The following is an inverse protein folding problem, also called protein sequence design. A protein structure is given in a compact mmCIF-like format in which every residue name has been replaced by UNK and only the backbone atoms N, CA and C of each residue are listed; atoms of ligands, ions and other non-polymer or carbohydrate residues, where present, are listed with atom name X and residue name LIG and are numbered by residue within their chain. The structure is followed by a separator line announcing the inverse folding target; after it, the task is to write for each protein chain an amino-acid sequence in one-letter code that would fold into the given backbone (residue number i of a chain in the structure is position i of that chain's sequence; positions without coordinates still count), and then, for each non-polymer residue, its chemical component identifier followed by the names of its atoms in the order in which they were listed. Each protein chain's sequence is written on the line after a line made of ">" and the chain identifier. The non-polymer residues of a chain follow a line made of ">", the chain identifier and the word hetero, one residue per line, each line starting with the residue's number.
data_IF_849569561127
#
_entry.id   IF_849569561127
#
_cell.length_a   1.000
_cell.length_b   1.000
_cell.length_c   1.000
_cell.angle_alpha   90.00
_cell.angle_beta   90.00
_cell.angle_gamma   90.00
#
_symmetry.space_group_name_H-M   'P 1'
#
loop_
_entity.id
_entity.type
_entity.pdbx_description
1 polymer ?
#
# COMPACT_ATOMS: atom_id res chain seq x y z
N UNK A 1 3.95 -25.30 -9.74
CA UNK A 1 4.08 -25.14 -8.30
C UNK A 1 3.04 -23.66 -7.83
N UNK A 2 2.15 -23.77 -7.78
CA UNK A 2 1.16 -22.50 -6.93
C UNK A 2 1.52 -21.85 -5.83
N UNK A 3 1.91 -20.70 -5.91
CA UNK A 3 2.27 -19.97 -4.87
C UNK A 3 0.98 -19.37 -4.49
N UNK A 4 0.94 -19.65 -2.85
CA UNK A 4 -0.39 -19.05 -2.08
C UNK A 4 -0.08 -17.36 -1.98
N UNK A 5 -1.39 -17.03 -2.20
CA UNK A 5 -1.24 -15.44 -2.35
C UNK A 5 -2.26 -14.81 -1.12
N UNK A 6 -2.63 -15.67 -0.09
CA UNK A 6 -3.01 -15.52 1.30
C UNK A 6 -2.81 -16.59 2.24
N UNK A 7 -2.96 -16.20 3.42
CA UNK A 7 -2.84 -17.04 4.68
C UNK A 7 -4.15 -17.03 5.39
N UNK A 8 -4.75 -17.79 6.10
CA UNK A 8 -5.45 -17.99 7.27
C UNK A 8 -5.12 -18.13 8.17
N UNK A 9 -5.68 -17.93 9.89
CA UNK A 9 -5.92 -18.47 10.77
C UNK A 9 -6.69 -19.24 11.17
N UNK A 10 -6.62 -20.57 11.18
CA UNK A 10 -7.79 -21.93 11.56
C UNK A 10 -8.42 -21.32 12.82
N UNK A 11 -7.99 -20.74 13.95
CA UNK A 11 -8.27 -20.42 15.26
C UNK A 11 -9.20 -19.27 15.31
N UNK A 12 -9.21 -17.98 14.69
CA UNK A 12 -9.96 -16.85 14.58
C UNK A 12 -10.46 -17.03 13.15
N UNK A 13 -10.44 -17.97 12.28
CA UNK A 13 -11.38 -17.62 11.04
C UNK A 13 -10.82 -16.27 10.42
N UNK A 14 -10.27 -16.00 10.15
CA UNK A 14 -9.49 -14.45 9.55
C UNK A 14 -8.32 -14.84 9.11
N UNK A 15 -8.57 -14.72 7.43
CA UNK A 15 -7.10 -14.56 6.31
C UNK A 15 -6.79 -13.17 6.22
N UNK A 16 -5.63 -13.24 5.66
CA UNK A 16 -4.44 -11.70 5.73
C UNK A 16 -3.78 -12.40 4.07
N UNK A 17 -3.24 -10.74 4.10
CA UNK A 17 -2.06 -10.79 2.89
C UNK A 17 -0.87 -11.14 3.95
N UNK A 18 0.29 -11.98 2.98
CA UNK A 18 1.57 -11.93 3.47
C UNK A 18 2.43 -9.92 3.48
N UNK A 19 2.59 -10.08 4.76
CA UNK A 19 3.01 -8.77 5.38
C UNK A 19 1.88 -7.63 6.30
N UNK A 20 0.80 -8.72 6.62
CA UNK A 20 0.06 -7.74 7.29
C UNK A 20 0.52 -7.62 8.77
N UNK A 21 0.31 -6.17 9.33
CA UNK A 21 0.92 -5.98 10.77
C UNK A 21 0.06 -6.70 11.68
N UNK A 22 -0.30 -7.05 11.67
CA UNK A 22 -1.60 -8.46 12.67
C UNK A 22 -0.20 -9.05 13.48
N UNK A 23 -0.33 -9.76 14.90
CA UNK A 23 0.37 -10.32 15.29
C UNK A 23 0.61 -11.74 14.39
N UNK A 24 1.77 -12.45 14.09
CA UNK A 24 2.54 -13.22 13.61
C UNK A 24 1.14 -14.40 14.50
N UNK A 25 0.42 -15.19 13.80
CA UNK A 25 -0.27 -16.63 14.10
C UNK A 25 1.29 -17.95 14.05
N UNK A 26 0.67 -18.61 15.38
CA UNK A 26 1.37 -20.21 15.52
C UNK A 26 1.74 -20.56 14.24
N UNK A 27 2.53 -21.29 13.71
CA UNK A 27 2.38 -21.94 12.35
C UNK A 27 1.38 -23.28 12.37
N UNK A 28 1.32 -23.72 13.47
CA UNK A 28 0.28 -24.80 13.19
C UNK A 28 -1.38 -24.56 13.06
N UNK A 29 -1.59 -23.16 13.17
CA UNK A 29 -2.73 -22.82 13.11
C UNK A 29 -2.72 -21.92 11.57
N UNK A 30 -1.69 -22.04 10.64
CA UNK A 30 -1.72 -21.42 9.19
C UNK A 30 -2.82 -22.21 8.10
N UNK A 31 -3.00 -21.84 7.44
CA UNK A 31 -3.81 -22.37 6.04
C UNK A 31 -3.33 -21.63 4.82
N UNK A 32 -3.21 -21.65 3.80
CA UNK A 32 -2.83 -21.15 2.52
C UNK A 32 -3.72 -21.14 1.79
N UNK A 33 -4.43 -19.70 0.70
CA UNK A 33 -5.28 -19.76 0.07
C UNK A 33 -4.71 -19.49 -1.02
N UNK A 34 -5.38 -19.37 -2.61
CA UNK A 34 -4.93 -19.02 -3.58
C UNK A 34 -5.48 -17.68 -3.68
N UNK A 35 -6.73 -17.63 -3.48
CA UNK A 35 -7.61 -16.19 -3.43
C UNK A 35 -8.45 -15.78 -2.19
N UNK A 36 -8.71 -14.75 -2.40
CA UNK A 36 -9.39 -14.48 -1.21
C UNK A 36 -11.24 -14.74 -1.21
N UNK A 37 -11.66 -15.24 -2.30
CA UNK A 37 -12.65 -15.79 -2.43
C UNK A 37 -12.88 -17.74 -2.39
N UNK A 38 -11.96 -18.10 -2.12
CA UNK A 38 -11.56 -19.46 -1.80
C UNK A 38 -11.43 -19.03 0.08
N UNK A 39 -10.96 -18.23 0.44
CA UNK A 39 -10.68 -18.48 1.98
C UNK A 39 -11.90 -18.25 2.35
N UNK A 40 -13.28 -17.44 1.51
CA UNK A 40 -14.30 -16.67 2.08
C UNK A 40 -15.26 -18.06 1.45
N UNK A 41 -15.05 -18.88 0.66
CA UNK A 41 -15.81 -20.36 0.80
C UNK A 41 -15.24 -21.51 1.56
N UNK A 42 -14.11 -21.21 2.27
CA UNK A 42 -14.20 -22.12 3.43
C UNK A 42 -14.44 -21.44 5.08
N UNK A 43 -15.47 -20.27 5.32
CA UNK A 43 -15.75 -19.78 6.25
C UNK A 43 -15.05 -18.93 7.36
N UNK A 44 -13.81 -18.35 6.45
CA UNK A 44 -12.98 -17.36 6.79
C UNK A 44 -13.35 -16.03 6.54
N UNK A 45 -13.06 -15.06 7.46
CA UNK A 45 -13.19 -13.35 6.91
C UNK A 45 -12.20 -12.85 6.72
N UNK A 46 -12.51 -11.54 6.08
CA UNK A 46 -11.51 -10.94 5.76
C UNK A 46 -10.62 -9.81 6.73
N UNK A 47 -9.29 -9.85 7.06
CA UNK A 47 -8.69 -8.83 7.99
C UNK A 47 -8.86 -7.58 7.81
N UNK A 48 -9.21 -6.87 8.97
CA UNK A 48 -9.58 -5.62 8.78
C UNK A 48 -8.47 -4.33 8.32
N UNK A 49 -7.72 -4.94 8.95
CA UNK A 49 -6.49 -4.16 9.39
C UNK A 49 -5.30 -4.33 7.59
N UNK A 50 -5.17 -5.73 6.88
CA UNK A 50 -4.60 -5.37 5.65
C UNK A 50 -5.83 -5.62 4.58
N UNK A 51 -7.26 -5.60 5.28
CA UNK A 51 -8.30 -5.55 3.82
C UNK A 51 -8.17 -6.71 2.89
N UNK A 52 -7.30 -7.98 2.56
CA UNK A 52 -7.09 -8.79 1.66
C UNK A 52 -8.21 -9.03 0.59
N UNK A 53 -9.72 -8.65 0.97
CA UNK A 53 -11.13 -8.59 0.05
C UNK A 53 -10.66 -6.97 -0.72
N UNK A 54 -9.68 -6.05 -0.08
CA UNK A 54 -9.89 -5.37 -1.47
C UNK A 54 -8.72 -5.25 -2.63
N UNK A 55 -8.92 -4.14 -4.04
CA UNK A 55 -7.58 -4.61 -4.69
C UNK A 55 -6.20 -4.31 -3.98
N UNK A 56 -6.21 -3.40 -3.28
CA UNK A 56 -5.05 -2.79 -2.49
C UNK A 56 -5.02 -2.83 -1.20
N UNK A 57 -3.89 -3.21 -0.40
CA UNK A 57 -3.50 -2.43 0.79
C UNK A 57 -4.04 -1.50 1.41
N UNK A 58 -4.33 -1.18 2.71
CA UNK A 58 -4.54 0.08 3.14
C UNK A 58 -2.82 0.99 3.11
N UNK A 59 -2.21 0.67 2.73
CA UNK A 59 -0.94 1.24 3.06
C UNK A 59 -0.62 1.56 1.01
N UNK A 60 -0.90 0.64 0.15
CA UNK A 60 -0.79 0.82 -0.76
C UNK A 60 -2.08 2.13 -1.27
N UNK A 61 -3.29 1.99 -1.17
CA UNK A 61 -3.92 3.17 -1.43
C UNK A 61 -3.41 4.55 -1.27
N UNK A 62 -2.96 4.32 0.58
CA UNK A 62 -2.52 5.62 0.57
C UNK A 62 -1.58 6.04 -0.05
N UNK A 63 -0.75 5.39 -0.28
CA UNK A 63 0.84 5.74 -1.17
C UNK A 63 0.21 5.96 -2.60
N UNK A 64 -0.46 5.56 -3.14
CA UNK A 64 -1.12 6.06 -4.03
C UNK A 64 -2.22 7.40 -4.08
N UNK A 65 -2.78 7.11 -3.23
CA UNK A 65 -3.46 8.70 -2.90
C UNK A 65 -2.13 9.81 -2.73
N UNK A 66 -1.07 9.91 -1.94
CA UNK A 66 -0.25 10.65 -1.93
C UNK A 66 0.63 10.82 -3.27
N UNK A 67 1.01 10.10 -3.80
CA UNK A 67 1.50 10.25 -5.34
C UNK A 67 0.87 10.80 -6.05
N UNK A 68 -0.75 10.66 -6.34
CA UNK A 68 -1.75 11.56 -6.79
C UNK A 68 -1.70 13.07 -6.74
N UNK A 69 -1.30 13.32 -4.90
CA UNK A 69 -1.80 14.75 -4.92
C UNK A 69 -0.47 15.74 -5.05
N UNK A 70 0.97 14.37 -4.77
CA UNK A 70 1.87 15.26 -4.88
C UNK A 70 2.17 15.48 -6.53
N UNK A 71 1.95 15.05 -7.26
CA UNK A 71 1.58 14.94 -8.62
C UNK A 71 0.67 16.48 -9.43
N UNK A 72 -0.10 16.39 -8.51
CA UNK A 72 -0.86 18.00 -8.84
C UNK A 72 -0.71 19.15 -8.20
N UNK A 73 -0.22 18.42 -7.21
CA UNK A 73 0.54 19.65 -6.24
C UNK A 73 2.11 20.53 -6.99
N UNK A 74 2.36 19.83 -7.63
CA UNK A 74 3.91 19.29 -8.21
C UNK A 74 3.62 19.88 -9.55
N UNK A 75 2.53 19.63 -10.78
CA UNK A 75 2.29 20.70 -11.71
C UNK A 75 1.81 21.86 -11.66
N UNK A 76 1.35 22.63 -10.54
CA UNK A 76 1.24 24.01 -10.23
C UNK A 76 1.82 24.55 -9.61
N UNK A 77 3.11 24.00 -8.92
CA UNK A 77 4.10 24.58 -8.63
C UNK A 77 5.36 23.44 -8.40
N UNK A 78 6.69 23.64 -9.89
CA UNK A 78 7.31 22.49 -9.90
C UNK A 78 8.49 22.94 -8.86
N UNK A 79 8.39 24.50 -8.76
CA UNK A 79 9.60 24.75 -7.88
C UNK A 79 9.87 24.69 -6.37
N UNK A 80 8.23 24.36 -5.70
CA UNK A 80 8.27 24.10 -4.80
C UNK A 80 9.33 23.51 -4.09
N UNK A 81 9.69 23.56 -2.11
CA UNK A 81 10.70 22.75 -2.00
C UNK A 81 9.44 21.46 -1.60
N UNK A 82 9.93 20.41 -1.30
CA UNK A 82 9.51 18.76 -0.69
C UNK A 82 8.89 19.12 0.20
N UNK A 83 9.74 20.08 1.33
CA UNK A 83 9.32 20.13 2.34
C UNK A 83 7.95 20.81 2.57
N UNK A 84 7.79 21.36 1.78
CA UNK A 84 6.16 22.08 1.61
C UNK A 84 5.03 21.40 1.75
N UNK A 85 5.58 20.56 -0.01
CA UNK A 85 5.05 19.55 -0.18
C UNK A 85 4.04 18.77 0.62
N UNK A 86 5.10 18.00 1.40
CA UNK A 86 5.05 17.38 2.52
C UNK A 86 4.18 17.61 3.20
N UNK A 87 4.30 19.22 4.30
CA UNK A 87 3.63 19.76 5.19
C UNK A 87 1.99 19.84 4.70
N UNK A 88 1.95 20.26 3.46
CA UNK A 88 0.55 20.65 2.90
C UNK A 88 -0.13 19.17 3.19
N UNK A 89 0.80 17.68 2.82
CA UNK A 89 0.14 16.36 2.56
C UNK A 89 -0.02 15.72 4.24
N UNK A 90 0.71 16.28 4.98
CA UNK A 90 0.25 15.93 7.04
C UNK A 90 1.58 15.06 6.77
N UNK A 91 2.46 15.49 6.16
CA UNK A 91 3.61 13.92 6.37
C UNK A 91 4.70 14.94 6.84
N UNK A 92 5.76 14.35 7.41
CA UNK A 92 6.94 14.81 7.08
C UNK A 92 8.28 14.26 5.92
N UNK A 93 8.84 14.75 5.57
CA UNK A 93 9.79 15.14 4.09
C UNK A 93 10.07 13.43 3.90
N UNK A 94 10.97 12.72 5.44
CA UNK A 94 11.46 11.34 5.32
C UNK A 94 10.00 10.37 5.10
N UNK A 95 9.10 10.84 5.56
CA UNK A 95 7.82 10.05 5.25
C UNK A 95 7.48 9.80 3.76
N UNK A 96 7.31 10.79 3.14
CA UNK A 96 7.23 11.10 1.83
C UNK A 96 8.10 10.42 1.16
N UNK A 97 9.71 10.84 1.05
CA UNK A 97 10.57 10.75 0.42
C UNK A 97 10.28 9.00 0.90
N UNK A 98 9.83 8.52 1.90
CA UNK A 98 9.73 6.99 2.18
C UNK A 98 8.80 6.45 0.67
N UNK A 99 7.38 6.93 1.57
CA UNK A 99 6.25 6.59 0.32
C UNK A 99 6.82 6.73 -1.34
N UNK A 100 7.11 7.31 -1.82
CA UNK A 100 7.06 7.98 -3.35
C UNK A 100 8.05 7.07 -3.67
N UNK A 101 9.81 6.55 -3.25
CA UNK A 101 10.81 5.64 -3.22
C UNK A 101 10.20 4.49 -3.38
N UNK A 102 9.10 3.98 -2.23
CA UNK A 102 8.17 2.41 -2.03
C UNK A 102 7.55 1.98 -3.54
N UNK A 103 6.73 3.22 -4.36
CA UNK A 103 5.46 3.35 -4.94
C UNK A 103 6.39 3.68 -6.22
N UNK A 104 7.03 4.58 -6.44
CA UNK A 104 7.47 4.72 -8.01
C UNK A 104 8.69 4.87 -8.42
N UNK A 105 9.58 4.32 -7.46
CA UNK A 105 11.12 3.78 -7.41
C UNK A 105 12.26 5.47 -7.92
N UNK A 106 11.25 6.13 -7.27
CA UNK A 106 12.14 7.64 -7.75
C UNK A 106 12.01 8.58 -6.33
N UNK A 107 13.11 9.89 -6.53
CA UNK A 107 12.49 10.79 -5.41
C UNK A 107 11.39 11.71 -5.80
N UNK A 108 10.89 12.44 -4.46
CA UNK A 108 9.75 13.23 -4.58
C UNK A 108 9.97 14.38 -5.81
N UNK A 109 11.27 14.97 -5.48
CA UNK A 109 11.79 15.98 -6.78
C UNK A 109 11.59 15.67 -8.33
N UNK A 110 12.04 14.19 -8.40
CA UNK A 110 12.42 13.89 -9.84
C UNK A 110 10.89 13.74 -10.62
N UNK A 111 9.99 13.12 -9.39
CA UNK A 111 8.61 12.12 -9.46
C UNK A 111 8.01 13.35 -10.45
N UNK A 112 7.78 14.65 -9.07
CA UNK A 112 7.31 15.55 -9.76
C UNK A 112 7.24 16.05 -11.16
N UNK A 113 9.22 16.15 -11.36
CA UNK A 113 9.48 16.69 -13.16
C UNK A 113 8.99 15.73 -13.87
N UNK A 114 8.37 14.21 -13.58
CA UNK A 114 8.16 13.42 -14.64
C UNK A 114 7.00 13.57 -15.00
N UNK A 115 6.15 13.73 -13.75
CA UNK A 115 4.22 14.21 -13.92
C UNK A 115 3.95 15.16 -14.66
N UNK A 116 4.73 16.21 -14.98
CA UNK A 116 5.28 17.30 -15.32
C UNK A 116 5.44 17.48 -17.47
N UNK A 117 6.45 16.31 -17.08
CA UNK A 117 6.70 15.84 -18.92
C UNK A 117 5.80 14.91 -19.52
N UNK A 118 4.77 14.56 -18.58
CA UNK A 118 3.77 13.30 -19.67
C UNK A 118 2.97 13.84 -20.46
N UNK A 119 3.11 15.32 -20.75
CA UNK A 119 1.57 16.29 -21.33
C UNK A 119 2.33 17.10 -22.46
N UNK A 120 3.41 16.60 -22.81
CA UNK A 120 3.99 16.98 -24.18
C UNK A 120 4.09 16.06 -24.78
#
# INVERSE_FOLDING_TARGET
>A
MVNPALYGVSTTRIFCRFGCPSRPPKPENVIYFLSSSEAVLQGFRPCKRCRPDQAKSPTEAFAEFVCHQLSEMGRADPSRRIDDHAIQLGLSRRQLERIVRASRGQSPRVFIQSACQEVL
#
